data_IF_456153568442
#
_entry.id   IF_456153568442
#
_cell.length_a   1.000
_cell.length_b   1.000
_cell.length_c   1.000
_cell.angle_alpha   90.00
_cell.angle_beta   90.00
_cell.angle_gamma   90.00
#
_symmetry.space_group_name_H-M   'P 1'
#
loop_
_entity.id
_entity.type
_entity.pdbx_description
1 polymer ?
#
# COMPACT_ATOMS: atom_id res chain seq x y z
N UNK A 1 -9.65 46.46 29.00
CA UNK A 1 -9.37 45.00 29.27
C UNK A 1 -9.56 43.95 28.17
N UNK A 2 -8.44 43.61 27.64
CA UNK A 2 -8.29 43.19 26.49
C UNK A 2 -8.86 41.40 25.87
N UNK A 3 -10.33 41.50 25.20
CA UNK A 3 -10.97 40.16 24.32
C UNK A 3 -10.11 40.78 22.70
N UNK A 4 -8.90 39.49 22.75
CA UNK A 4 -8.21 39.04 21.62
C UNK A 4 -7.68 37.78 21.76
N UNK A 5 -8.35 36.50 21.77
CA UNK A 5 -7.67 35.53 21.62
C UNK A 5 -8.31 34.10 21.34
N UNK A 6 -9.48 34.28 20.53
CA UNK A 6 -10.36 32.56 20.24
C UNK A 6 -10.56 32.53 19.33
N UNK A 7 -10.84 33.79 18.19
CA UNK A 7 -11.56 33.62 16.74
C UNK A 7 -9.88 33.36 15.51
N UNK A 8 -8.96 33.50 15.86
CA UNK A 8 -7.40 33.25 15.15
C UNK A 8 -7.37 31.87 15.34
N UNK A 9 -7.48 31.16 15.71
CA UNK A 9 -7.28 30.16 16.18
C UNK A 9 -7.77 29.20 15.55
N UNK A 10 -9.29 29.20 15.20
CA UNK A 10 -10.43 28.10 14.42
C UNK A 10 -9.83 28.44 12.94
N UNK A 11 -9.58 29.47 12.38
CA UNK A 11 -9.29 29.62 10.93
C UNK A 11 -7.68 29.11 10.42
N UNK A 12 -7.33 28.61 11.45
CA UNK A 12 -5.85 27.81 11.18
C UNK A 12 -5.90 26.66 10.90
N UNK A 13 -6.99 25.92 11.67
CA UNK A 13 -7.03 24.84 11.69
C UNK A 13 -7.98 24.02 10.35
N UNK A 14 -8.99 24.52 10.24
CA UNK A 14 -9.55 25.01 8.59
C UNK A 14 -8.85 24.73 7.31
N UNK A 15 -7.45 26.12 7.50
CA UNK A 15 -6.73 25.95 6.75
C UNK A 15 -6.13 24.97 6.64
N UNK A 16 -5.58 24.44 7.63
CA UNK A 16 -4.90 22.93 7.66
C UNK A 16 -5.26 21.97 7.16
N UNK A 17 -6.67 22.00 7.66
CA UNK A 17 -7.24 21.01 6.88
C UNK A 17 -7.66 20.83 5.39
N UNK A 18 -7.86 21.99 4.78
CA UNK A 18 -8.12 22.12 3.71
C UNK A 18 -6.85 21.88 2.70
N UNK A 19 -5.48 21.86 3.32
CA UNK A 19 -4.23 21.77 2.73
C UNK A 19 -3.98 20.14 2.70
N UNK A 20 -4.52 19.69 3.99
CA UNK A 20 -4.18 17.87 3.75
C UNK A 20 -5.15 17.51 3.19
N UNK A 21 -6.67 17.79 2.94
CA UNK A 21 -7.57 17.72 1.78
C UNK A 21 -6.94 17.55 0.95
N UNK A 22 -6.07 18.49 0.13
CA UNK A 22 -5.67 18.41 -1.15
C UNK A 22 -4.71 17.90 -1.82
N UNK A 23 -3.74 17.40 -0.41
CA UNK A 23 -2.86 16.39 -0.76
C UNK A 23 -3.31 15.28 -0.41
N UNK A 24 -4.60 14.85 -0.16
CA UNK A 24 -5.05 13.52 0.27
C UNK A 24 -5.46 12.97 -1.65
N UNK A 25 -6.38 14.08 -1.60
CA UNK A 25 -6.97 14.12 -3.39
C UNK A 25 -5.59 14.21 -4.35
N UNK A 26 -4.62 14.32 -4.20
CA UNK A 26 -3.25 14.47 -5.08
C UNK A 26 -2.65 12.86 -5.44
N UNK A 27 -2.29 12.71 -4.09
CA UNK A 27 -2.23 11.27 -3.84
C UNK A 27 -3.21 10.34 -4.42
N UNK A 28 -4.26 10.34 -3.98
CA UNK A 28 -5.98 9.63 -4.99
C UNK A 28 -5.90 9.98 -6.39
N UNK A 29 -5.75 10.84 -7.11
CA UNK A 29 -5.39 10.41 -8.52
C UNK A 29 -3.76 10.43 -8.88
N UNK A 30 -3.03 10.09 -8.20
CA UNK A 30 -1.68 9.31 -8.40
C UNK A 30 -1.89 7.98 -8.24
N UNK A 31 -2.30 7.63 -7.29
CA UNK A 31 -3.04 6.31 -7.35
C UNK A 31 -3.62 6.00 -8.44
N UNK A 32 -5.21 6.57 -8.85
CA UNK A 32 -5.73 6.49 -9.84
C UNK A 32 -5.55 6.20 -11.31
N UNK A 33 -4.18 7.13 -11.33
CA UNK A 33 -2.75 7.64 -12.81
C UNK A 33 -2.57 5.86 -13.22
N UNK A 34 -2.05 5.23 -11.87
CA UNK A 34 -1.29 4.39 -11.72
C UNK A 34 -1.85 2.85 -11.95
N UNK A 35 -2.93 3.04 -11.64
CA UNK A 35 -3.86 1.68 -11.76
C UNK A 35 -4.50 1.91 -13.09
N UNK A 36 -4.40 2.82 -14.22
CA UNK A 36 -4.40 2.68 -15.48
C UNK A 36 -3.33 2.39 -16.27
N UNK A 37 -2.03 3.11 -15.65
CA UNK A 37 -0.70 2.41 -16.67
C UNK A 37 0.07 0.96 -15.71
N UNK A 38 -0.44 0.27 -14.49
CA UNK A 38 -0.53 -1.18 -14.08
C UNK A 38 -1.43 -1.90 -14.53
N UNK A 39 -2.51 -1.71 -15.32
CA UNK A 39 -3.49 -2.40 -15.64
C UNK A 39 -2.86 -3.17 -17.06
N UNK A 40 -2.53 -2.54 -17.96
CA UNK A 40 -1.73 -3.21 -19.12
C UNK A 40 -0.66 -4.56 -18.88
N UNK A 41 -0.03 -3.69 -18.08
CA UNK A 41 1.21 -4.32 -17.33
C UNK A 41 0.77 -6.09 -16.99
N UNK A 42 0.12 -5.56 -15.55
CA UNK A 42 -1.07 -6.94 -14.90
C UNK A 42 -1.42 -7.68 -15.91
N UNK A 43 -2.07 -7.37 -17.16
CA UNK A 43 -2.71 -8.19 -18.34
C UNK A 43 -1.41 -8.93 -19.18
N UNK A 44 -0.56 -8.29 -19.58
CA UNK A 44 0.73 -9.01 -20.65
C UNK A 44 1.07 -10.01 -20.09
N UNK A 45 1.44 -9.51 -18.12
CA UNK A 45 2.25 -10.62 -16.93
C UNK A 45 1.43 -11.95 -17.42
N UNK A 46 0.32 -11.49 -17.27
CA UNK A 46 -1.00 -12.78 -16.67
C UNK A 46 -0.96 -13.41 -18.07
N UNK A 47 -0.72 -12.88 -19.29
CA UNK A 47 -1.06 -13.55 -20.49
C UNK A 47 -0.02 -14.77 -21.08
N UNK A 48 1.51 -14.33 -20.51
CA UNK A 48 2.33 -15.36 -20.57
C UNK A 48 3.03 -15.80 -19.66
N UNK A 49 3.49 -16.62 -19.78
CA UNK A 49 5.08 -17.20 -19.00
C UNK A 49 6.20 -15.92 -18.16
N UNK A 50 5.34 -15.20 -17.48
CA UNK A 50 6.80 -14.12 -17.08
C UNK A 50 7.88 -14.91 -15.95
N UNK A 51 8.93 -14.52 -15.85
CA UNK A 51 9.90 -14.28 -15.36
C UNK A 51 9.36 -14.56 -13.77
N UNK A 52 9.83 -15.29 -12.40
CA UNK A 52 9.72 -14.75 -10.99
C UNK A 52 10.54 -13.02 -10.80
N UNK A 53 11.63 -12.67 -11.01
CA UNK A 53 12.47 -11.71 -11.42
C UNK A 53 11.24 -10.24 -11.93
N UNK A 54 10.37 -10.58 -13.01
CA UNK A 54 9.39 -9.68 -13.90
C UNK A 54 8.15 -9.56 -12.97
N UNK A 55 8.22 -10.92 -12.23
CA UNK A 55 6.66 -10.75 -11.39
C UNK A 55 6.55 -9.98 -9.72
N UNK A 56 8.00 -10.13 -9.39
CA UNK A 56 8.77 -9.18 -8.00
C UNK A 56 8.99 -8.00 -8.67
N UNK A 57 9.03 -7.83 -9.66
CA UNK A 57 9.34 -6.09 -9.85
C UNK A 57 8.40 -5.41 -10.12
N UNK A 58 7.22 -6.65 -10.49
CA UNK A 58 6.00 -5.81 -10.93
C UNK A 58 5.34 -5.43 -9.45
N UNK A 59 5.21 -6.09 -8.75
CA UNK A 59 4.71 -6.33 -7.56
C UNK A 59 4.92 -5.25 -6.53
N UNK A 60 6.53 -5.44 -6.38
CA UNK A 60 7.46 -3.82 -5.80
C UNK A 60 6.82 -2.51 -6.58
N UNK A 61 6.70 -2.82 -7.34
CA UNK A 61 6.16 -1.21 -7.63
C UNK A 61 4.72 -1.06 -7.60
N UNK A 62 3.33 -2.21 -7.31
CA UNK A 62 2.25 -1.75 -7.13
C UNK A 62 2.40 -1.27 -5.38
N UNK A 63 2.62 -2.41 -4.91
CA UNK A 63 3.15 -2.15 -3.64
C UNK A 63 3.33 -0.52 -2.88
N UNK A 64 3.22 0.09 -3.56
CA UNK A 64 3.57 1.59 -2.92
C UNK A 64 1.69 2.31 -3.57
N UNK A 65 1.06 1.49 -4.07
CA UNK A 65 -0.19 1.99 -4.30
C UNK A 65 -1.17 1.19 -3.73
N UNK A 66 -0.76 0.49 -2.94
CA UNK A 66 -1.99 -1.08 -2.59
C UNK A 66 -3.17 -0.46 -1.71
N UNK A 67 -3.19 0.83 -0.90
CA UNK A 67 -3.85 1.68 -0.28
C UNK A 67 -5.35 2.28 -1.26
N UNK A 68 -4.94 2.39 -2.80
CA UNK A 68 -5.95 2.51 -3.45
C UNK A 68 -6.46 0.83 -3.72
N UNK A 69 -8.38 0.94 -3.55
CA UNK A 69 -8.87 -0.35 -3.97
C UNK A 69 -8.59 -1.28 -5.08
N UNK A 70 -8.68 -0.27 -6.29
CA UNK A 70 -8.62 -0.91 -7.77
C UNK A 70 -7.08 -1.30 -7.96
N UNK A 71 -5.97 -0.44 -7.17
CA UNK A 71 -4.63 -1.21 -7.43
C UNK A 71 -4.63 -2.79 -6.77
N UNK A 72 -5.19 -2.44 -5.35
CA UNK A 72 -5.44 -3.73 -4.39
C UNK A 72 -5.71 -5.21 -5.43
N UNK A 73 -6.70 -4.41 -6.32
CA UNK A 73 -7.41 -5.79 -6.98
C UNK A 73 -6.49 -6.55 -8.31
N UNK A 74 -5.85 -5.26 -8.97
CA UNK A 74 -4.60 -5.49 -9.44
C UNK A 74 -3.44 -6.59 -9.30
N UNK A 75 -2.95 -6.12 -8.05
CA UNK A 75 -2.25 -6.81 -7.25
C UNK A 75 -2.49 -8.26 -6.63
N UNK A 76 -3.48 -8.14 -6.04
CA UNK A 76 -4.30 -9.79 -5.79
C UNK A 76 -4.43 -10.57 -7.18
N UNK A 77 -5.12 -10.36 -8.43
CA UNK A 77 -5.01 -10.46 -9.67
C UNK A 77 -3.52 -11.18 -9.94
N UNK A 78 -2.52 -10.58 -9.88
CA UNK A 78 -0.92 -11.05 -9.96
C UNK A 78 -0.68 -12.36 -9.53
N UNK A 79 -1.55 -11.89 -7.74
CA UNK A 79 -1.09 -12.83 -6.93
C UNK A 79 -1.54 -14.23 -7.09
N UNK A 80 -2.74 -14.45 -7.41
CA UNK A 80 -3.66 -15.85 -7.89
C UNK A 80 -3.11 -15.94 -8.95
N UNK A 81 -3.00 -15.17 -10.12
CA UNK A 81 -2.06 -15.93 -11.35
C UNK A 81 -0.83 -16.59 -11.29
N UNK A 82 -0.29 -16.38 -10.21
CA UNK A 82 1.52 -16.59 -10.04
C UNK A 82 1.50 -18.02 -8.71
N UNK A 83 0.45 -17.28 -7.67
CA UNK A 83 0.46 -18.24 -6.84
C UNK A 83 1.17 -19.81 -6.58
N UNK A 84 0.59 -20.53 -7.85
CA UNK A 84 1.53 -21.93 -7.71
C UNK A 84 2.27 -22.17 -8.59
N UNK A 85 2.54 -20.91 -9.38
CA UNK A 85 4.18 -21.27 -9.98
C UNK A 85 5.42 -20.53 -9.32
N UNK A 86 5.05 -19.52 -8.44
CA UNK A 86 6.04 -18.68 -7.74
C UNK A 86 5.75 -18.92 -6.34
N UNK A 87 5.47 -20.03 -5.58
CA UNK A 87 4.36 -20.22 -3.98
C UNK A 87 5.23 -19.44 -3.31
N UNK A 88 6.55 -19.38 -3.35
CA UNK A 88 7.16 -18.37 -2.19
C UNK A 88 6.96 -17.23 -2.27
N UNK A 89 7.59 -16.88 -2.95
CA UNK A 89 7.49 -14.93 -2.99
C UNK A 89 6.10 -14.41 -3.57
N UNK A 90 5.04 -15.26 -3.74
CA UNK A 90 4.11 -14.85 -3.77
C UNK A 90 3.32 -14.86 -2.22
N UNK A 91 3.64 -15.88 -1.57
CA UNK A 91 3.41 -15.59 -0.22
C UNK A 91 4.02 -14.65 0.50
N UNK A 92 5.43 -14.75 0.34
CA UNK A 92 5.96 -13.22 1.25
C UNK A 92 4.82 -12.09 0.51
N UNK A 93 4.78 -11.71 -0.34
CA UNK A 93 4.16 -10.19 -1.10
C UNK A 93 2.67 -10.46 0.22
N UNK A 94 2.20 -11.54 0.27
CA UNK A 94 0.53 -11.61 0.74
C UNK A 94 0.79 -10.90 2.53
N UNK A 95 1.97 -11.86 2.81
CA UNK A 95 2.31 -11.36 3.91
C UNK A 95 2.70 -9.85 4.27
N UNK A 96 3.22 -9.68 3.33
CA UNK A 96 3.79 -7.95 3.43
C UNK A 96 2.77 -7.18 3.23
N UNK A 97 1.58 -7.56 2.17
CA UNK A 97 0.15 -6.83 2.57
C UNK A 97 -0.59 -6.88 3.90
N UNK A 98 -0.24 -7.69 4.56
CA UNK A 98 -1.09 -8.21 5.54
C UNK A 98 -0.26 -7.43 6.36
N UNK A 99 0.78 -7.32 6.46
CA UNK A 99 1.58 -6.21 7.66
C UNK A 99 1.42 -4.82 7.54
N UNK A 100 1.31 -4.56 6.41
CA UNK A 100 1.05 -3.64 6.16
C UNK A 100 -0.33 -2.83 6.28
N UNK A 101 -1.33 -3.06 5.41
CA UNK A 101 -2.26 -2.57 5.23
C UNK A 101 -3.71 -3.35 5.92
N UNK A 102 -3.21 -4.49 6.79
CA UNK A 102 -4.86 -5.53 7.12
C UNK A 102 -3.36 -6.50 8.38
N UNK A 103 -3.35 -5.60 9.31
CA UNK A 103 -2.30 -6.18 10.34
C UNK A 103 -3.41 -7.13 11.29
N UNK A 104 -4.59 -6.96 11.50
CA UNK A 104 -6.04 -8.00 11.86
C UNK A 104 -5.56 -9.27 11.41
N UNK A 105 -5.66 -9.11 10.28
CA UNK A 105 -5.77 -10.52 9.77
C UNK A 105 -4.57 -11.57 10.10
N UNK A 106 -3.46 -10.93 10.91
CA UNK A 106 -2.46 -11.67 10.97
C UNK A 106 -2.44 -12.11 12.55
N UNK A 107 -3.44 -11.53 13.33
CA UNK A 107 -3.86 -12.27 14.70
C UNK A 107 -4.41 -13.21 15.16
N UNK A 108 -3.54 -14.55 15.81
CA UNK A 108 -4.01 -15.45 15.90
C UNK A 108 -3.65 -16.51 14.87
N UNK A 109 -2.90 -15.94 13.90
CA UNK A 109 -2.17 -17.04 13.07
C UNK A 109 -0.89 -17.08 13.26
N UNK A 110 -0.29 -18.43 12.88
CA UNK A 110 1.39 -18.52 12.70
C UNK A 110 2.24 -17.30 12.44
N UNK A 111 1.70 -16.54 11.73
CA UNK A 111 2.30 -15.11 11.26
C UNK A 111 2.17 -13.91 12.13
N UNK A 112 1.56 -14.02 13.05
CA UNK A 112 1.46 -12.66 14.47
C UNK A 112 3.03 -12.34 14.80
N UNK A 113 3.67 -13.22 14.98
CA UNK A 113 5.48 -12.52 15.04
C UNK A 113 5.45 -11.28 14.22
N UNK A 114 5.14 -11.25 12.82
CA UNK A 114 5.73 -10.09 11.90
C UNK A 114 4.97 -8.72 12.41
N UNK A 115 3.96 -8.56 13.52
CA UNK A 115 3.60 -7.60 14.63
C UNK A 115 4.18 -6.62 15.17
N UNK A 116 5.10 -8.01 15.63
CA UNK A 116 5.84 -7.57 17.09
C UNK A 116 7.36 -7.05 16.52
N UNK A 117 7.55 -6.69 14.86
CA UNK A 117 8.94 -6.33 14.88
C UNK A 117 9.52 -5.37 14.17
N UNK A 118 8.98 -3.97 15.68
CA UNK A 118 9.54 -2.90 15.53
C UNK A 118 10.87 -2.69 16.80
N UNK A 119 11.31 -4.11 17.23
CA UNK A 119 11.91 -4.16 17.81
C UNK A 119 13.80 -3.89 16.87
N UNK A 120 13.62 -4.41 15.66
CA UNK A 120 14.86 -5.03 15.35
C UNK A 120 15.46 -4.43 13.95
N UNK A 121 14.86 -3.13 14.00
CA UNK A 121 15.48 -2.09 13.04
C UNK A 121 15.97 -1.11 13.80
N UNK A 122 16.07 -1.03 15.14
CA UNK A 122 16.74 -0.16 15.92
C UNK A 122 18.37 -0.35 16.42
N UNK A 123 18.29 -2.28 15.95
CA UNK A 123 19.84 -2.18 16.84
C UNK A 123 21.18 -1.80 15.73
N UNK A 124 20.89 -1.53 14.25
CA UNK A 124 21.60 -1.24 13.17
C UNK A 124 22.17 -0.01 13.29
N UNK A 125 21.62 1.36 14.13
CA UNK A 125 22.08 2.42 13.77
C UNK A 125 23.34 2.81 15.33
#
# INVERSE_FOLDING_TARGET
MNTKNSNDNIDGYDCLLESIKGIAEQIQGLADMAVVDYTPLVNDICRRKATQNEVELLLDYMFSFLGNERMLQLFKHVCRHYFYTYPGIIHSYILDYRKEYDPESLKGTEYEYLLNNEELENEEK
#
